data_IF_763296877502
#
_entry.id   IF_763296877502
#
_cell.length_a   1.000
_cell.length_b   1.000
_cell.length_c   1.000
_cell.angle_alpha   90.00
_cell.angle_beta   90.00
_cell.angle_gamma   90.00
#
_symmetry.space_group_name_H-M   'P 1'
#
loop_
_entity.id
_entity.type
_entity.pdbx_description
1 polymer ?
#
# COMPACT_ATOMS: atom_id res chain seq x y z
N UNK A 1 12.70 -6.29 1.66
CA UNK A 1 11.49 -6.81 1.40
C UNK A 1 10.77 -8.20 2.55
N UNK A 2 11.33 -8.78 3.22
CA UNK A 2 10.69 -9.45 4.09
C UNK A 2 9.58 -9.12 5.15
N UNK A 3 9.22 -7.47 5.20
CA UNK A 3 8.50 -7.33 5.93
C UNK A 3 7.01 -6.80 4.79
N UNK A 4 6.89 -6.52 3.75
CA UNK A 4 6.27 -6.42 2.23
C UNK A 4 5.80 -8.08 2.43
N UNK A 5 6.42 -8.99 2.53
CA UNK A 5 6.18 -10.72 2.00
C UNK A 5 5.37 -10.91 3.37
N UNK A 6 5.89 -10.75 4.36
CA UNK A 6 4.90 -11.17 5.99
C UNK A 6 3.53 -10.58 5.50
N UNK A 7 3.38 -9.19 5.69
CA UNK A 7 2.00 -8.29 5.41
C UNK A 7 1.22 -9.24 4.30
N UNK A 8 1.91 -9.76 2.65
CA UNK A 8 1.53 -10.31 2.02
C UNK A 8 0.99 -11.32 2.38
N UNK A 9 1.21 -12.26 3.53
CA UNK A 9 0.42 -13.85 4.23
C UNK A 9 0.09 -13.35 5.02
N UNK A 10 -0.39 -12.66 5.53
CA UNK A 10 -1.08 -11.85 6.55
C UNK A 10 -2.14 -11.48 6.39
N UNK A 11 -2.45 -11.70 4.41
CA UNK A 11 -3.53 -10.98 4.05
C UNK A 11 -4.15 -9.03 4.49
N UNK A 12 -2.22 -8.42 5.12
CA UNK A 12 -2.38 -7.00 5.10
C UNK A 12 -2.29 -6.41 4.09
N UNK A 13 -3.41 -5.69 3.21
CA UNK A 13 -3.41 -4.94 2.12
C UNK A 13 -2.96 -3.46 2.26
N UNK A 14 -3.46 -2.98 3.12
CA UNK A 14 -3.06 -1.77 3.54
C UNK A 14 -1.98 -1.62 3.90
N UNK A 15 -1.09 -2.50 4.77
CA UNK A 15 0.16 -2.42 5.32
C UNK A 15 1.27 -2.72 3.99
N UNK A 16 0.55 -3.67 3.44
CA UNK A 16 1.72 -3.85 1.68
C UNK A 16 1.51 -2.74 1.00
N UNK A 17 0.74 -2.01 0.55
CA UNK A 17 0.28 -0.50 -0.32
C UNK A 17 1.20 0.63 0.70
N UNK A 18 1.02 0.45 1.54
CA UNK A 18 2.11 1.40 2.37
C UNK A 18 3.76 1.30 2.38
N UNK A 19 4.17 0.31 2.20
CA UNK A 19 5.40 -0.37 2.07
C UNK A 19 5.92 -0.10 0.68
N UNK A 20 5.00 -0.69 -0.27
CA UNK A 20 5.06 -0.75 -1.52
C UNK A 20 5.12 0.86 -2.31
N UNK A 21 4.44 2.31 -1.43
CA UNK A 21 4.30 3.55 -1.80
C UNK A 21 5.15 3.91 -1.29
N UNK A 22 5.93 3.79 -0.11
CA UNK A 22 6.99 4.39 0.37
C UNK A 22 8.63 3.93 0.21
N UNK A 23 8.48 2.51 -0.67
CA UNK A 23 9.46 2.50 -1.42
C UNK A 23 9.49 2.73 -3.05
N UNK A 24 8.36 2.86 -3.86
CA UNK A 24 8.45 3.20 -5.32
C UNK A 24 8.44 4.54 -5.11
N UNK A 25 8.47 5.55 -3.86
CA UNK A 25 8.55 6.78 -3.81
C UNK A 25 9.47 7.49 -4.68
N UNK A 26 9.53 8.74 -5.03
CA UNK A 26 10.37 9.30 -5.96
C UNK A 26 11.98 9.41 -5.33
N UNK A 27 11.60 9.75 -4.08
CA UNK A 27 13.00 9.81 -3.41
C UNK A 27 13.88 8.36 -3.23
N UNK A 28 13.24 7.12 -2.80
CA UNK A 28 13.93 6.11 -2.56
C UNK A 28 13.74 5.43 -3.96
N UNK A 29 13.07 5.66 -4.84
CA UNK A 29 12.67 5.10 -6.24
C UNK A 29 14.59 5.06 -7.57
N UNK A 30 15.20 6.22 -6.98
CA UNK A 30 16.34 6.99 -7.64
C UNK A 30 17.09 6.94 -7.57
N UNK A 31 17.34 6.15 -6.17
CA UNK A 31 18.54 5.42 -5.22
C UNK A 31 19.38 4.66 -6.34
N UNK A 32 19.68 4.88 -7.45
CA UNK A 32 20.16 4.14 -8.47
C UNK A 32 21.61 3.40 -7.65
N UNK A 33 22.49 3.43 -6.75
CA UNK A 33 23.47 2.55 -6.14
C UNK A 33 22.84 1.64 -4.88
N UNK A 34 22.04 2.59 -4.13
CA UNK A 34 21.23 1.57 -3.15
C UNK A 34 20.43 0.44 -3.44
N UNK A 35 19.87 0.37 -4.79
CA UNK A 35 19.47 -0.38 -5.58
C UNK A 35 20.41 -1.54 -6.11
N UNK A 36 21.44 -0.85 -6.79
CA UNK A 36 22.46 -1.97 -7.16
C UNK A 36 22.93 -2.94 -6.23
N UNK A 37 22.43 -2.99 -5.00
CA UNK A 37 23.30 -3.62 -3.86
C UNK A 37 22.09 -4.50 -3.36
N UNK A 38 20.96 -3.98 -3.82
CA UNK A 38 19.85 -5.07 -3.48
C UNK A 38 19.55 -6.73 -4.44
N UNK A 39 19.44 -7.40 -4.05
CA UNK A 39 19.98 -8.79 -4.49
C UNK A 39 18.60 -8.85 -5.74
N UNK A 40 19.03 -8.93 -6.86
CA UNK A 40 18.02 -9.48 -8.11
C UNK A 40 16.97 -10.20 -7.08
N UNK A 41 16.96 -11.53 -6.87
CA UNK A 41 15.81 -12.26 -6.06
C UNK A 41 14.58 -11.57 -5.40
N UNK A 42 15.06 -10.55 -4.32
CA UNK A 42 14.48 -9.53 -3.72
C UNK A 42 13.71 -8.77 -4.23
N UNK A 43 14.16 -7.84 -5.71
CA UNK A 43 13.55 -7.20 -6.44
C UNK A 43 12.61 -7.79 -7.08
N UNK A 44 12.92 -9.10 -7.75
CA UNK A 44 11.82 -9.78 -8.29
C UNK A 44 10.35 -10.33 -7.63
N UNK A 45 11.00 -10.54 -6.10
CA UNK A 45 9.80 -11.15 -5.16
C UNK A 45 9.18 -9.65 -4.74
N UNK A 46 9.59 -8.25 -4.64
CA UNK A 46 9.31 -7.07 -4.45
C UNK A 46 8.30 -6.64 -5.41
N UNK A 47 8.49 -6.79 -7.12
CA UNK A 47 8.11 -6.27 -8.40
C UNK A 47 6.83 -7.26 -8.42
N UNK A 48 6.61 -9.08 -7.86
CA UNK A 48 5.23 -9.39 -7.79
C UNK A 48 4.49 -8.69 -6.73
N UNK A 49 4.81 -8.42 -5.78
CA UNK A 49 3.75 -7.77 -4.42
C UNK A 49 3.11 -6.36 -5.38
N UNK A 50 4.45 -5.48 -6.14
CA UNK A 50 3.91 -4.42 -7.05
C UNK A 50 2.02 -4.87 -7.63
N UNK A 51 2.82 -6.02 -8.64
CA UNK A 51 2.02 -6.32 -10.15
C UNK A 51 0.77 -6.79 -9.18
N UNK A 52 0.46 -7.48 -7.87
CA UNK A 52 -0.72 -7.80 -7.41
C UNK A 52 -1.54 -6.40 -6.54
N UNK A 53 -0.74 -5.83 -6.07
CA UNK A 53 -1.40 -4.64 -5.55
C UNK A 53 -1.77 -3.09 -7.02
N UNK A 54 -1.63 -3.42 -8.26
CA UNK A 54 -1.27 -2.56 -9.52
C UNK A 54 -2.68 -2.24 -9.26
N UNK A 55 -2.80 -1.09 -10.16
CA UNK A 55 -4.12 -0.28 -10.53
C UNK A 55 -4.88 -0.73 -11.75
N UNK A 56 -4.07 -1.64 -12.68
CA UNK A 56 -4.58 -1.99 -13.86
C UNK A 56 -5.76 -2.82 -13.59
N UNK A 57 -6.41 -2.59 -14.59
CA UNK A 57 -7.77 -2.69 -14.88
C UNK A 57 -9.09 -2.52 -13.74
N UNK A 58 -8.69 -0.83 -13.14
CA UNK A 58 -9.68 -1.32 -11.74
C UNK A 58 -9.04 -1.96 -10.52
N UNK A 59 -7.72 -2.26 -10.17
CA UNK A 59 -6.99 -2.97 -9.44
C UNK A 59 -7.64 -4.73 -9.39
N UNK A 60 -7.58 -5.27 -10.81
CA UNK A 60 -8.33 -6.63 -10.75
C UNK A 60 -7.72 -7.75 -10.32
N UNK A 61 -5.90 -7.75 -10.08
CA UNK A 61 -5.42 -8.45 -9.44
C UNK A 61 -5.64 -8.36 -7.89
N UNK A 62 -5.53 -7.21 -7.12
CA UNK A 62 -6.05 -7.10 -5.56
C UNK A 62 -7.77 -7.45 -5.40
N UNK A 63 -8.40 -7.21 -6.26
CA UNK A 63 -10.00 -7.89 -6.11
C UNK A 63 -10.31 -9.13 -6.17
N UNK A 64 -9.20 -9.73 -6.93
CA UNK A 64 -9.21 -10.94 -7.15
C UNK A 64 -8.43 -12.27 -5.63
N UNK A 65 -7.53 -10.88 -5.52
CA UNK A 65 -6.71 -11.58 -3.88
C UNK A 65 -7.74 -11.72 -2.85
N UNK A 66 -8.31 -10.28 -3.06
CA UNK A 66 -9.25 -9.90 -1.84
C UNK A 66 -10.19 -10.66 -1.66
N UNK A 67 -11.13 -10.84 -3.05
CA UNK A 67 -12.30 -12.40 -2.18
C UNK A 67 -12.15 -13.50 -2.34
N UNK A 68 -10.59 -13.96 -2.54
CA UNK A 68 -9.92 -15.64 -2.48
C UNK A 68 -8.98 -15.57 -1.07
N UNK A 69 -8.94 -14.61 -0.08
CA UNK A 69 -8.14 -14.16 0.99
C UNK A 69 -9.35 -14.94 2.09
N UNK A 70 -8.68 -15.64 2.91
CA UNK A 70 -9.70 -15.89 4.35
C UNK A 70 -9.24 -14.57 5.00
N UNK A 71 -10.09 -14.79 6.31
CA UNK A 71 -9.92 -14.02 7.44
C UNK A 71 -8.91 -14.47 8.36
N UNK A 72 -7.92 -13.84 9.23
CA UNK A 72 -8.25 -12.37 9.19
C UNK A 72 -7.14 -11.62 8.12
N UNK A 73 -7.76 -10.85 7.80
CA UNK A 73 -7.52 -9.36 6.56
C UNK A 73 -7.61 -8.57 6.68
N UNK A 74 -6.80 -7.21 6.28
CA UNK A 74 -6.68 -5.77 6.35
C UNK A 74 -7.08 -5.30 5.00
N UNK A 75 -8.18 -4.39 4.36
CA UNK A 75 -8.60 -4.07 3.44
C UNK A 75 -7.38 -2.83 2.98
N UNK A 76 -7.37 -2.71 1.73
CA UNK A 76 -6.84 -1.78 0.87
C UNK A 76 -8.06 -0.53 0.58
N UNK A 77 -8.20 0.11 1.71
CA UNK A 77 -9.15 1.30 2.07
C UNK A 77 -9.53 2.11 0.88
N UNK A 78 -8.12 2.97 0.21
CA UNK A 78 -8.67 3.89 -0.59
C UNK A 78 -9.30 2.90 -1.82
N UNK A 79 -9.15 1.82 -2.13
CA UNK A 79 -9.60 1.35 -3.55
C UNK A 79 -11.74 0.47 -3.19
N UNK A 80 -11.80 1.09 -1.70
CA UNK A 80 -13.47 0.74 -1.45
C UNK A 80 -14.13 1.73 -1.04
N UNK A 81 -13.01 2.84 -1.16
CA UNK A 81 -14.11 4.20 -0.68
C UNK A 81 -13.90 4.53 -1.74
N UNK A 82 -13.41 4.69 -2.81
CA UNK A 82 -13.42 5.39 -4.40
C UNK A 82 -14.96 4.25 -5.10
N UNK A 83 -15.12 3.00 -4.50
CA UNK A 83 -15.93 2.62 -5.41
C UNK A 83 -17.80 2.99 -4.52
N UNK A 84 -17.30 3.09 -3.48
CA UNK A 84 -18.49 3.17 -2.31
C UNK A 84 -18.62 4.66 -3.10
N UNK A 85 -17.83 5.96 -3.24
CA UNK A 85 -17.99 7.07 -3.85
C UNK A 85 -18.73 7.16 -5.07
N UNK A 86 -18.51 6.30 -6.07
CA UNK A 86 -18.85 6.01 -7.00
C UNK A 86 -20.22 4.91 -7.44
N UNK A 87 -20.08 4.30 -6.41
CA UNK A 87 -21.76 3.59 -5.93
C UNK A 87 -22.74 4.55 -5.58
N UNK A 88 -22.37 5.51 -4.79
CA UNK A 88 -23.12 6.79 -3.94
C UNK A 88 -23.33 7.93 -5.55
N UNK A 89 -22.33 7.93 -6.03
CA UNK A 89 -22.89 8.74 -7.30
C UNK A 89 -23.66 8.55 -8.46
N UNK A 90 -23.68 7.25 -8.92
CA UNK A 90 -23.90 6.21 -9.93
C UNK A 90 -25.53 5.94 -9.60
N UNK A 91 -26.06 6.94 -8.55
CA UNK A 91 -27.34 6.42 -8.76
C UNK A 91 -28.21 7.32 -7.56
N UNK A 92 -29.56 7.62 -8.54
CA UNK A 92 -30.20 8.88 -7.15
C UNK A 92 -30.69 7.75 -6.05
N UNK A 93 -30.87 8.03 -4.73
CA UNK A 93 -31.08 7.63 -3.55
C UNK A 93 -33.15 7.22 -3.96
N UNK A 94 -33.50 8.52 -4.22
CA UNK A 94 -35.35 8.25 -4.23
C UNK A 94 -35.24 8.19 -6.02
N UNK A 95 -36.25 7.18 -6.39
CA UNK A 95 -36.59 7.04 -7.53
C UNK A 95 -38.08 7.30 -7.95
N UNK A 96 -38.84 7.39 -9.37
CA UNK A 96 -40.14 7.52 -9.12
C UNK A 96 -40.50 9.02 -9.82
N UNK A 97 -41.41 8.97 -9.90
CA UNK A 97 -42.09 10.57 -10.69
C UNK A 97 -42.24 11.90 -9.49
N UNK A 98 -42.10 11.68 -8.37
CA UNK A 98 -41.89 12.63 -7.22
C UNK A 98 -40.84 12.19 -5.86
N UNK A 99 -40.01 11.17 -6.69
CA UNK A 99 -38.82 10.67 -5.76
C UNK A 99 -39.45 9.89 -4.63
N UNK A 100 -40.87 9.32 -4.77
CA UNK A 100 -41.45 8.65 -3.84
C UNK A 100 -41.11 7.00 -3.39
N UNK A 101 -40.23 6.45 -3.88
CA UNK A 101 -39.89 5.04 -4.28
C UNK A 101 -38.19 5.58 -3.68
N UNK A 102 -37.68 4.48 -3.17
CA UNK A 102 -36.10 4.21 -2.46
C UNK A 102 -35.54 3.10 -3.63
N UNK A 103 -34.27 3.36 -4.33
CA UNK A 103 -33.90 2.90 -5.04
C UNK A 103 -33.16 1.84 -4.20
N UNK A 104 -33.65 0.82 -3.79
CA UNK A 104 -32.88 0.10 -3.45
C UNK A 104 -31.59 -1.15 -3.53
N UNK A 105 -32.08 -0.63 -5.22
CA UNK A 105 -30.50 -1.42 -5.87
C UNK A 105 -29.33 -0.54 -5.67
N UNK A 106 -29.34 0.35 -5.17
CA UNK A 106 -28.36 1.42 -4.96
C UNK A 106 -27.58 0.48 -3.52
N UNK A 107 -28.90 0.41 -2.63
CA UNK A 107 -28.48 0.15 -0.92
C UNK A 107 -27.52 -1.35 -1.44
N UNK A 108 -28.10 -1.85 -2.52
CA UNK A 108 -27.23 -3.40 -2.44
C UNK A 108 -26.25 -3.38 -3.28
N UNK A 109 -25.87 -2.43 -3.86
CA UNK A 109 -24.52 -1.97 -4.60
C UNK A 109 -23.65 -1.87 -3.48
N UNK A 110 -23.94 -0.60 -2.42
CA UNK A 110 -23.31 -0.15 -1.35
C UNK A 110 -23.21 -1.38 -0.21
N UNK A 111 -24.12 -2.46 0.12
CA UNK A 111 -23.64 -3.62 0.65
C UNK A 111 -22.78 -4.27 0.17
N UNK A 112 -22.96 -5.02 -1.19
CA UNK A 112 -21.38 -5.55 -1.59
C UNK A 112 -20.02 -5.23 -1.43
N UNK A 113 -20.07 -3.73 -1.05
CA UNK A 113 -18.71 -3.53 -1.07
C UNK A 113 -19.02 -3.30 0.95
N UNK A 114 -19.43 -3.10 1.60
CA UNK A 114 -19.55 -2.27 2.51
C UNK A 114 -18.96 -3.95 3.63
N UNK A 115 -20.20 -5.01 3.07
CA UNK A 115 -20.05 -6.08 4.21
C UNK A 115 -18.60 -7.36 4.44
N UNK A 116 -18.16 -6.98 2.97
CA UNK A 116 -16.26 -7.47 3.29
C UNK A 116 -15.56 -6.69 4.04
N UNK A 117 -15.74 -6.01 4.00
CA UNK A 117 -14.68 -4.90 5.27
C UNK A 117 -15.63 -4.90 6.44
N UNK A 118 -16.58 -4.53 6.80
CA UNK A 118 -16.94 -5.35 8.18
C UNK A 118 -16.48 -6.67 8.65
N UNK A 119 -17.05 -7.48 7.74
CA UNK A 119 -16.18 -9.04 8.17
C UNK A 119 -15.56 -9.01 8.51
N UNK A 120 -14.32 -7.90 7.90
CA UNK A 120 -13.04 -8.35 8.03
C UNK A 120 -11.99 -7.19 9.05
N UNK A 121 -13.53 -6.29 9.51
CA UNK A 121 -12.97 -5.70 11.35
C UNK A 121 -13.29 -6.67 12.48
N UNK A 122 -14.81 -8.21 11.71
CA UNK A 122 -14.83 -8.55 13.31
C UNK A 122 -13.70 -9.23 13.53
N UNK A 123 -12.62 -10.00 12.69
CA UNK A 123 -12.19 -11.22 13.21
C UNK A 123 -10.44 -10.52 13.66
N UNK A 124 -9.88 -10.61 14.61
CA UNK A 124 -8.61 -10.46 14.99
C UNK A 124 -8.09 -11.36 14.46
N UNK A 125 -6.35 -11.20 14.40
CA UNK A 125 -5.12 -11.56 14.12
C UNK A 125 -5.12 -12.86 15.44
N UNK A 126 -5.25 -14.29 15.39
CA UNK A 126 -5.28 -15.32 16.66
C UNK A 126 -4.25 -14.87 17.30
N UNK A 127 -2.71 -15.15 16.32
CA UNK A 127 -1.28 -15.25 16.74
C UNK A 127 -0.27 -14.19 17.12
N UNK A 128 -0.81 -12.65 17.01
CA UNK A 128 -0.51 -12.15 17.08
C UNK A 128 -0.40 -11.23 18.72
N UNK A 129 0.60 -11.34 19.49
CA UNK A 129 0.88 -10.90 20.45
C UNK A 129 1.10 -8.95 19.87
N UNK A 130 0.61 -8.46 21.09
CA UNK A 130 1.22 -6.67 20.71
C UNK A 130 1.88 -6.42 21.79
N UNK A 131 3.04 -5.81 21.29
CA UNK A 131 4.69 -5.70 21.26
C UNK A 131 4.52 -3.94 21.46
N UNK A 132 4.34 -3.78 22.90
CA UNK A 132 4.23 -2.31 23.35
C UNK A 132 5.72 -1.45 22.30
N UNK A 133 6.71 -2.27 23.09
CA UNK A 133 8.09 -1.31 22.49
C UNK A 133 8.41 -1.24 20.96
N UNK A 134 7.45 -2.06 20.14
CA UNK A 134 7.59 -2.02 18.65
C UNK A 134 6.54 -1.07 18.15
N UNK A 135 5.47 -1.01 18.96
CA UNK A 135 4.12 -0.22 18.48
C UNK A 135 4.81 1.56 18.98
N UNK A 136 5.26 1.95 20.27
CA UNK A 136 6.22 2.83 20.60
C UNK A 136 6.90 3.00 19.17
N UNK A 137 7.96 2.38 18.80
CA UNK A 137 9.34 2.84 17.71
C UNK A 137 8.17 2.97 16.90
N UNK A 138 7.14 2.37 15.98
CA UNK A 138 6.56 2.70 14.87
C UNK A 138 5.82 4.29 15.22
N UNK A 139 5.24 4.04 16.21
CA UNK A 139 4.44 5.64 16.13
C UNK A 139 5.14 7.13 16.72
N UNK A 140 6.12 6.74 17.56
CA UNK A 140 7.09 8.21 17.81
C UNK A 140 8.22 8.43 16.46
N UNK A 141 8.00 7.63 15.41
CA UNK A 141 8.66 7.58 14.87
C UNK A 141 8.63 9.02 13.44
N UNK A 142 9.36 10.11 13.86
CA UNK A 142 8.98 11.22 13.14
C UNK A 142 9.61 11.38 11.60
N UNK A 143 8.01 11.15 10.70
CA UNK A 143 8.72 11.25 9.20
C UNK A 143 8.14 12.42 8.87
N UNK A 144 9.51 12.68 7.92
CA UNK A 144 9.11 13.31 7.36
C UNK A 144 7.77 13.93 6.05
N UNK A 145 6.95 14.86 6.28
CA UNK A 145 6.13 15.01 5.56
C UNK A 145 6.10 15.95 4.11
N UNK A 146 7.32 16.86 4.20
CA UNK A 146 7.39 17.44 3.05
C UNK A 146 8.22 16.48 1.63
N UNK A 147 7.55 16.52 0.64
CA UNK A 147 8.34 15.55 -0.54
C UNK A 147 9.24 16.03 -1.13
N UNK A 148 9.30 17.27 -0.95
CA UNK A 148 10.94 17.99 -1.19
C UNK A 148 11.94 17.82 -0.45
N UNK A 149 11.30 18.33 1.15
CA UNK A 149 12.64 17.94 2.12
C UNK A 149 13.12 15.98 1.91
N UNK A 150 11.99 15.32 1.56
CA UNK A 150 12.42 14.12 1.38
C UNK A 150 13.07 14.18 0.14
N UNK A 151 12.93 14.76 -0.69
CA UNK A 151 13.22 14.77 -2.20
C UNK A 151 15.04 14.93 -2.40
N UNK A 152 14.87 16.41 -1.51
CA UNK A 152 16.37 16.71 -1.37
C UNK A 152 17.09 16.16 -0.54
N UNK A 153 16.97 15.09 0.60
CA UNK A 153 17.59 13.76 1.55
C UNK A 153 18.34 13.20 0.50
N UNK A 154 17.09 12.72 -0.36
CA UNK A 154 17.92 11.76 -1.40
C UNK A 154 18.54 12.08 -2.22
N UNK A 155 19.06 13.37 -2.45
CA UNK A 155 19.58 13.56 -3.43
C UNK A 155 21.00 14.17 -2.77
N UNK A 156 21.15 14.53 -1.35
CA UNK A 156 22.07 14.58 -0.60
C UNK A 156 23.08 13.15 -0.46
N UNK A 157 22.09 12.06 -0.23
CA UNK A 157 22.77 10.69 0.10
C UNK A 157 23.31 9.91 -1.44
N UNK A 158 22.56 10.17 -2.12
CA UNK A 158 22.99 10.44 -3.44
C UNK A 158 22.56 11.13 -4.41
N UNK A 159 23.86 11.55 -5.31
CA UNK A 159 23.84 13.27 -6.49
C UNK A 159 23.07 12.10 -8.02
N UNK A 160 22.46 13.24 -8.47
CA UNK A 160 21.77 12.67 -9.49
C UNK A 160 22.98 12.69 -10.40
N UNK A 161 24.04 13.23 -10.53
CA UNK A 161 24.96 12.89 -11.62
C UNK A 161 26.02 11.68 -11.63
N UNK A 162 25.87 10.97 -10.68
CA UNK A 162 26.20 9.55 -10.89
C UNK A 162 25.97 8.44 -11.64
N UNK A 163 26.12 9.01 -13.03
CA UNK A 163 26.36 7.63 -13.71
C UNK A 163 27.07 6.20 -13.66
N UNK A 164 26.22 5.22 -13.89
CA UNK A 164 26.82 3.95 -13.59
C UNK A 164 28.98 3.63 -13.43
N UNK A 165 29.12 4.71 -14.08
CA UNK A 165 30.70 4.69 -14.04
C UNK A 165 31.29 5.69 -13.03
N UNK A 166 30.53 6.02 -12.29
CA UNK A 166 31.13 6.28 -10.57
C UNK A 166 30.78 5.70 -9.69
N UNK A 167 30.83 4.21 -9.68
CA UNK A 167 30.77 3.17 -8.69
C UNK A 167 32.01 3.08 -7.78
N UNK A 168 33.14 3.84 -8.29
CA UNK A 168 34.47 3.93 -7.58
C UNK A 168 34.45 5.02 -6.26
N UNK A 169 33.30 5.89 -6.15
CA UNK A 169 33.62 7.15 -5.09
C UNK A 169 32.92 6.44 -4.27
N UNK A 170 33.34 6.47 -2.98
CA UNK A 170 33.32 5.75 -1.58
C UNK A 170 31.65 5.39 -1.93
N UNK A 171 31.65 3.96 -1.88
CA UNK A 171 30.03 3.12 -1.24
C UNK A 171 29.88 3.99 0.35
N UNK A 172 29.02 4.26 -0.12
CA UNK A 172 28.35 4.75 1.10
C UNK A 172 29.38 5.05 2.66
N UNK A 173 29.53 6.91 2.81
CA UNK A 173 30.38 6.93 3.64
C UNK A 173 29.36 6.59 5.12
N UNK A 174 29.29 6.13 5.42
CA UNK A 174 27.80 5.72 6.52
C UNK A 174 27.74 4.26 6.59
N UNK A 175 28.37 3.18 5.96
CA UNK A 175 28.25 2.02 6.26
C UNK A 175 30.05 1.52 6.82
N UNK A 176 31.06 2.59 6.91
CA UNK A 176 31.97 2.27 7.30
C UNK A 176 31.97 2.24 9.07
N UNK A 177 31.33 0.62 9.68
CA UNK A 177 31.47 0.70 10.92
C UNK A 177 32.21 -0.48 11.20
#
# INVERSE_FOLDING_TARGET
MAVAGKLRRMNNYSGLAAVLAGINGTAVHRLAQTWALVPPDRKRAFAKLGILMGTQKSHFAYRLAWENSPLPRIPYIPLHRRDLVSAEEGSKTFIGTDNDRINWKKFEVLGEILLPIMKSQSTAYPNLTKLESARELILDCRMPTDDEEIYQRSVQVESTTGGPSDLSKKKFPWFAK
#
